data_IF_089691915035
#
_entry.id   IF_089691915035
#
_cell.length_a   1.000
_cell.length_b   1.000
_cell.length_c   1.000
_cell.angle_alpha   90.00
_cell.angle_beta   90.00
_cell.angle_gamma   90.00
#
_symmetry.space_group_name_H-M   'P 1'
#
loop_
_entity.id
_entity.type
_entity.pdbx_description
1 polymer ?
#
# COMPACT_ATOMS: atom_id res chain seq x y z
N UNK A 1 13.73 2.67 -26.17
CA UNK A 1 14.74 1.63 -24.95
C UNK A 1 13.39 1.31 -24.46
N UNK A 2 12.85 -0.16 -24.83
CA UNK A 2 11.87 -1.32 -24.05
C UNK A 2 11.71 -0.87 -22.73
N UNK A 3 10.63 -0.09 -22.04
CA UNK A 3 9.92 0.32 -21.01
C UNK A 3 10.21 -1.20 -20.09
N UNK A 4 11.04 -1.54 -19.30
CA UNK A 4 10.88 -2.94 -18.10
C UNK A 4 9.46 -2.89 -17.61
N UNK A 5 8.44 -3.47 -18.05
CA UNK A 5 7.39 -3.64 -17.44
C UNK A 5 7.32 -4.06 -16.06
N UNK A 6 7.02 -3.20 -15.20
CA UNK A 6 6.59 -3.36 -13.49
C UNK A 6 6.33 -4.02 -13.25
N UNK A 7 6.67 -5.17 -12.90
CA UNK A 7 5.64 -6.63 -12.12
C UNK A 7 5.11 -6.14 -11.16
N UNK A 8 3.72 -6.85 -10.33
CA UNK A 8 2.93 -6.39 -10.12
C UNK A 8 3.04 -6.85 -8.40
N UNK A 9 2.82 -6.19 -7.36
CA UNK A 9 3.49 -6.87 -5.88
C UNK A 9 1.87 -6.84 -5.37
N UNK A 10 1.45 -8.62 -5.55
CA UNK A 10 -0.01 -8.95 -4.51
C UNK A 10 0.27 -9.17 -2.97
N UNK A 11 -0.56 -8.32 -2.25
CA UNK A 11 -1.05 -8.25 -0.54
C UNK A 11 -2.36 -9.16 -0.62
N UNK A 12 -2.72 -9.64 0.18
CA UNK A 12 -3.76 -10.14 0.78
C UNK A 12 -4.82 -9.31 0.90
N UNK A 13 -5.84 -8.81 0.72
CA UNK A 13 -6.51 -7.74 0.71
C UNK A 13 -7.34 -7.58 2.32
N UNK A 14 -7.12 -8.72 3.29
CA UNK A 14 -7.60 -8.75 4.24
C UNK A 14 -6.37 -7.53 5.10
N UNK A 15 -5.49 -7.94 4.88
CA UNK A 15 -3.90 -6.97 5.21
C UNK A 15 -4.21 -5.66 4.95
N UNK A 16 -4.17 -5.74 3.95
CA UNK A 16 -4.66 -4.07 2.90
C UNK A 16 -5.45 -3.61 3.84
N UNK A 17 -6.37 -3.36 4.10
CA UNK A 17 -8.00 -3.64 4.93
C UNK A 17 -7.40 -3.41 6.69
N UNK A 18 -6.47 -4.08 7.09
CA UNK A 18 -6.18 -4.44 8.41
C UNK A 18 -6.16 -2.82 9.46
N UNK A 19 -7.04 -2.36 10.15
CA UNK A 19 -6.53 -1.48 10.95
C UNK A 19 -5.79 -1.64 11.78
N UNK A 20 -4.91 -2.95 12.14
CA UNK A 20 -3.89 -3.31 12.93
C UNK A 20 -2.55 -3.17 12.56
N UNK A 21 -2.34 -3.10 11.82
CA UNK A 21 -1.58 -3.01 10.43
C UNK A 21 -1.08 -1.11 10.64
N UNK A 22 0.01 -0.73 11.17
CA UNK A 22 0.23 0.87 11.36
C UNK A 22 1.01 1.37 9.45
N UNK A 23 1.00 2.21 9.01
CA UNK A 23 1.08 2.40 7.66
C UNK A 23 2.84 2.19 7.28
N UNK A 24 3.44 2.08 8.70
CA UNK A 24 4.95 2.10 8.65
C UNK A 24 5.07 0.07 7.92
N UNK A 25 4.35 -0.92 9.17
CA UNK A 25 4.50 -1.76 9.14
C UNK A 25 3.82 -2.43 8.13
N UNK A 26 2.64 -1.70 7.28
CA UNK A 26 2.16 -2.07 5.58
C UNK A 26 3.31 -1.95 4.86
N UNK A 27 3.83 -0.95 4.83
CA UNK A 27 4.89 -0.47 4.04
C UNK A 27 6.28 -1.26 3.92
N UNK A 28 6.57 -1.55 4.95
CA UNK A 28 7.58 -2.12 5.52
C UNK A 28 7.34 -3.97 4.80
N UNK A 29 6.25 -4.29 5.01
CA UNK A 29 5.73 -5.65 4.98
C UNK A 29 5.52 -5.74 3.79
N UNK A 30 4.86 -4.40 2.38
CA UNK A 30 5.13 -4.48 1.12
C UNK A 30 5.99 -4.59 0.73
N UNK A 31 7.19 -3.91 1.19
CA UNK A 31 8.18 -3.99 0.62
C UNK A 31 9.30 -5.64 0.36
N UNK A 32 8.96 -6.53 1.80
CA UNK A 32 9.76 -7.64 1.80
C UNK A 32 8.81 -8.49 1.32
N UNK A 33 7.52 -8.53 0.91
CA UNK A 33 6.69 -9.26 -0.37
C UNK A 33 7.33 -9.04 -1.78
N UNK A 34 7.28 -7.68 -1.91
CA UNK A 34 8.18 -6.95 -2.89
C UNK A 34 9.91 -7.63 -3.42
N UNK A 35 10.44 -7.84 -2.09
CA UNK A 35 11.90 -8.77 -2.37
C UNK A 35 11.45 -10.32 -2.78
N UNK A 36 10.61 -10.77 -1.94
CA UNK A 36 10.20 -12.51 -2.67
C UNK A 36 9.88 -12.56 -3.77
N UNK A 37 9.32 -11.36 -4.40
CA UNK A 37 8.65 -11.47 -5.83
C UNK A 37 9.87 -11.35 -7.09
N UNK A 38 10.90 -10.71 -6.47
CA UNK A 38 12.29 -10.46 -7.39
C UNK A 38 12.96 -11.49 -7.92
N UNK A 39 13.20 -12.81 -7.03
CA UNK A 39 14.19 -13.48 -7.27
C UNK A 39 13.38 -14.63 -8.29
N UNK A 40 14.08 -15.28 -9.30
CA UNK A 40 13.54 -16.30 -10.22
C UNK A 40 12.70 -17.48 -9.17
N UNK A 41 13.92 -18.05 -8.43
CA UNK A 41 13.42 -19.06 -7.62
C UNK A 41 12.93 -18.49 -6.03
N UNK A 42 11.44 -18.63 -5.87
CA UNK A 42 10.67 -18.45 -4.50
C UNK A 42 11.48 -18.76 -3.08
N UNK A 43 11.90 -17.78 -1.91
CA UNK A 43 11.99 -18.72 -1.33
C UNK A 43 11.55 -17.52 0.17
N UNK A 44 10.93 -18.13 1.03
CA UNK A 44 9.89 -17.25 1.65
C UNK A 44 11.15 -17.04 3.12
N UNK A 45 12.43 -17.52 2.92
CA UNK A 45 13.69 -17.11 3.75
C UNK A 45 14.71 -15.54 3.24
N UNK A 46 14.37 -14.42 3.10
CA UNK A 46 14.94 -13.65 2.78
C UNK A 46 15.95 -13.04 3.65
N UNK A 47 17.32 -13.30 2.88
CA UNK A 47 18.48 -12.35 3.22
C UNK A 47 18.24 -10.94 2.74
N UNK A 48 18.10 -9.93 3.51
CA UNK A 48 17.91 -8.68 3.22
C UNK A 48 19.21 -7.79 4.23
N UNK A 49 19.76 -6.85 3.24
CA UNK A 49 20.62 -5.94 3.53
C UNK A 49 19.23 -4.59 4.26
N UNK A 50 19.22 -5.19 5.65
CA UNK A 50 18.73 -4.22 6.03
C UNK A 50 18.93 -2.44 6.27
N UNK A 51 20.33 -2.18 5.92
CA UNK A 51 20.60 -0.93 5.73
C UNK A 51 20.06 -0.09 4.65
N UNK A 52 20.42 -0.94 3.81
CA UNK A 52 19.79 -0.55 2.55
C UNK A 52 17.85 -0.68 2.23
N UNK A 53 17.65 -1.14 3.27
CA UNK A 53 16.17 -1.59 3.08
C UNK A 53 15.56 -0.51 3.97
N UNK A 54 16.17 0.02 5.25
CA UNK A 54 15.52 1.00 6.51
C UNK A 54 16.06 2.18 5.20
N UNK A 55 16.80 2.76 4.01
CA UNK A 55 17.18 3.71 3.40
C UNK A 55 16.17 3.92 2.41
N UNK A 56 15.44 2.64 1.57
CA UNK A 56 14.63 2.50 0.94
C UNK A 56 12.56 3.15 1.47
N UNK A 57 13.22 2.78 2.70
CA UNK A 57 11.99 3.21 3.47
C UNK A 57 12.04 4.71 4.72
N UNK A 58 13.03 5.37 4.45
CA UNK A 58 13.20 6.42 4.48
C UNK A 58 13.20 6.08 6.33
N UNK A 59 13.26 5.16 7.08
CA UNK A 59 13.66 4.79 8.60
C UNK A 59 15.18 5.21 8.63
N UNK A 60 15.19 5.78 9.44
CA UNK A 60 16.43 6.51 10.08
C UNK A 60 17.06 5.81 11.51
N UNK A 61 16.13 5.04 11.96
CA UNK A 61 16.98 4.65 13.64
C UNK A 61 16.50 3.32 13.35
N UNK A 62 17.40 2.12 13.85
CA UNK A 62 17.49 1.18 14.18
C UNK A 62 16.27 0.29 14.99
N UNK A 63 15.67 1.69 15.54
CA UNK A 63 14.38 1.11 16.98
C UNK A 63 13.04 1.65 16.51
N UNK A 64 13.07 2.24 15.67
CA UNK A 64 11.81 2.14 14.57
C UNK A 64 11.49 0.90 13.77
N UNK A 65 12.70 1.12 13.00
CA UNK A 65 12.93 -0.61 12.34
C UNK A 65 12.76 -1.89 12.95
N UNK A 66 13.30 -1.69 13.84
CA UNK A 66 12.97 -3.26 14.80
C UNK A 66 11.23 -3.10 15.48
N UNK A 67 11.01 -1.46 15.78
CA UNK A 67 9.69 -1.65 16.27
C UNK A 67 8.80 -2.36 14.99
N UNK A 68 9.25 -2.15 13.80
CA UNK A 68 8.04 -2.40 12.80
C UNK A 68 8.46 -3.83 12.27
N UNK A 69 9.26 -4.69 12.73
CA UNK A 69 9.78 -5.90 12.87
C UNK A 69 8.73 -6.74 13.45
N UNK A 70 9.04 -6.14 14.75
CA UNK A 70 8.51 -6.86 16.17
C UNK A 70 7.07 -6.79 16.01
N UNK A 71 6.61 -5.67 15.19
CA UNK A 71 4.66 -5.61 15.08
C UNK A 71 4.45 -6.85 14.26
N UNK A 72 5.12 -7.14 13.10
CA UNK A 72 5.31 -7.92 12.00
C UNK A 72 5.39 -9.36 12.83
N UNK A 73 6.19 -9.54 13.02
CA UNK A 73 6.36 -10.74 14.10
C UNK A 73 4.78 -11.14 14.97
N UNK A 74 4.59 -10.07 15.89
CA UNK A 74 3.31 -10.10 16.96
C UNK A 74 2.37 -10.63 15.48
N UNK A 75 1.82 -10.00 14.40
CA UNK A 75 0.92 -10.04 13.37
C UNK A 75 0.97 -11.60 12.89
N UNK A 76 1.87 -12.35 12.78
CA UNK A 76 2.21 -13.25 12.52
C UNK A 76 2.58 -13.31 10.99
N UNK A 77 3.19 -12.10 10.53
CA UNK A 77 3.27 -11.86 9.26
C UNK A 77 4.98 -12.03 8.93
N UNK A 78 5.51 -12.47 9.91
CA UNK A 78 6.99 -12.94 9.85
C UNK A 78 7.38 -13.72 10.68
N UNK A 79 7.81 -14.98 10.61
CA UNK A 79 7.64 -16.20 11.48
C UNK A 79 8.76 -16.00 12.45
N UNK A 80 9.62 -15.31 12.17
CA UNK A 80 11.00 -15.22 13.14
C UNK A 80 10.86 -13.98 13.98
N UNK A 81 11.80 -13.87 15.33
CA UNK A 81 11.41 -12.53 16.06
C UNK A 81 12.71 -12.22 15.87
N UNK A 82 12.92 -11.03 15.51
CA UNK A 82 14.04 -9.96 15.46
C UNK A 82 14.59 -9.46 16.43
N UNK A 83 15.33 -9.64 17.04
CA UNK A 83 15.62 -8.56 18.67
C UNK A 83 16.75 -7.62 17.74
N UNK A 84 18.15 -8.32 17.34
CA UNK A 84 18.89 -7.57 16.92
C UNK A 84 19.11 -7.69 15.67
N UNK A 85 19.71 -6.09 15.02
CA UNK A 85 20.56 -6.41 13.75
C UNK A 85 22.08 -7.02 13.60
N UNK A 86 22.26 -7.68 12.28
CA UNK A 86 23.09 -7.72 11.87
C UNK A 86 24.19 -6.94 11.60
N UNK A 87 25.11 -7.25 12.87
CA UNK A 87 26.48 -6.16 12.13
C UNK A 87 27.01 -6.32 10.59
N UNK A 88 27.43 -7.75 10.57
CA UNK A 88 27.92 -7.60 9.42
C UNK A 88 27.08 -8.79 8.62
N UNK A 89 27.04 -8.80 7.22
CA UNK A 89 26.07 -9.88 6.83
C UNK A 89 24.50 -9.65 6.64
N UNK A 90 23.82 -10.85 5.45
CA UNK A 90 22.10 -9.98 5.30
C UNK A 90 21.19 -10.51 6.69
N UNK A 91 20.58 -9.92 6.95
CA UNK A 91 19.57 -9.77 8.18
C UNK A 91 18.50 -10.86 7.39
N UNK A 92 18.50 -11.92 8.10
CA UNK A 92 17.39 -13.50 7.76
C UNK A 92 15.79 -13.37 8.43
N UNK A 93 15.38 -12.59 6.97
CA UNK A 93 13.62 -12.57 7.46
C UNK A 93 12.86 -13.86 6.72
N UNK A 94 12.28 -14.37 7.69
CA UNK A 94 11.15 -15.38 7.58
C UNK A 94 9.77 -14.73 7.19
N UNK A 95 9.27 -14.76 5.89
CA UNK A 95 7.93 -14.68 6.19
C UNK A 95 7.04 -15.28 6.08
N UNK A 96 5.59 -15.09 6.77
CA UNK A 96 4.85 -16.50 6.62
C UNK A 96 4.10 -16.70 5.30
N UNK A 97 3.36 -17.80 4.79
CA UNK A 97 2.89 -18.19 3.75
C UNK A 97 1.85 -17.75 3.26
N UNK A 98 1.11 -17.29 4.54
CA UNK A 98 -0.44 -16.99 4.58
C UNK A 98 -0.83 -15.35 4.24
N UNK A 99 1.07 -14.54 4.05
CA UNK A 99 0.71 -13.47 3.10
C UNK A 99 1.42 -13.07 1.89
N UNK A 100 1.60 -14.65 1.85
CA UNK A 100 1.62 -14.47 -0.09
C UNK A 100 0.47 -15.29 -0.61
N UNK A 101 -0.35 -14.44 -1.50
CA UNK A 101 -1.27 -15.24 -1.96
C UNK A 101 -1.58 -16.03 -3.12
N UNK A 102 -0.22 -16.50 -3.62
CA UNK A 102 -0.07 -17.85 -4.37
C UNK A 102 0.72 -19.21 -3.57
N UNK A 103 0.31 -18.85 -2.07
CA UNK A 103 0.80 -20.16 -1.14
C UNK A 103 -0.54 -20.50 -1.16
N UNK A 104 -0.92 -19.03 -0.07
CA UNK A 104 -2.63 -18.90 0.44
C UNK A 104 -3.66 -18.82 -0.34
N UNK A 105 -4.07 -20.55 -0.79
CA UNK A 105 -5.16 -19.89 -1.68
C UNK A 105 -6.09 -19.68 -1.11
N UNK A 106 -6.18 -19.10 -0.26
CA UNK A 106 -7.51 -18.65 0.36
C UNK A 106 -7.59 -17.05 0.25
N UNK A 107 -8.70 -16.20 0.05
CA UNK A 107 -8.86 -14.95 -0.21
C UNK A 107 -9.00 -14.37 -1.36
N UNK A 108 -9.01 -13.18 -0.98
CA UNK A 108 -8.96 -11.80 -2.03
C UNK A 108 -7.50 -11.53 -1.96
N UNK A 109 -6.54 -10.97 -3.10
CA UNK A 109 -5.57 -10.45 -2.62
C UNK A 109 -5.66 -9.08 -3.51
N UNK A 110 -5.08 -7.68 -3.05
CA UNK A 110 -4.68 -6.80 -4.23
C UNK A 110 -3.59 -6.45 -4.84
N UNK A 111 -3.19 -5.79 -5.83
CA UNK A 111 -2.25 -5.91 -6.82
C UNK A 111 -1.82 -4.51 -7.43
N UNK A 112 -0.68 -4.04 -6.69
CA UNK A 112 -0.42 -2.79 -7.37
C UNK A 112 1.13 -2.75 -8.37
N UNK A 113 1.21 -1.97 -8.98
CA UNK A 113 2.53 -2.11 -10.01
C UNK A 113 4.01 -1.66 -8.78
N UNK A 114 4.97 -2.09 -8.60
CA UNK A 114 5.86 -2.76 -7.85
C UNK A 114 6.81 -1.04 -7.71
N UNK A 115 6.45 0.00 -8.55
CA UNK A 115 7.11 1.56 -8.42
C UNK A 115 6.31 1.85 -7.40
N UNK A 116 5.12 1.63 -7.23
CA UNK A 116 4.43 2.19 -5.82
C UNK A 116 4.96 2.07 -4.56
N UNK A 117 5.98 1.16 -4.53
CA UNK A 117 6.77 1.11 -3.43
C UNK A 117 8.01 1.17 -3.81
N UNK A 118 8.93 1.72 -4.79
CA UNK A 118 10.12 2.75 -4.93
C UNK A 118 10.23 4.02 -3.92
N UNK A 119 11.53 3.88 -3.68
CA UNK A 119 12.06 5.36 -3.13
C UNK A 119 11.22 6.96 -3.30
N UNK A 120 10.99 6.81 -4.15
CA UNK A 120 10.68 8.19 -4.64
C UNK A 120 9.54 8.59 -4.47
N UNK A 121 8.43 7.16 -4.57
CA UNK A 121 7.41 6.99 -4.69
C UNK A 121 6.59 7.56 -2.89
N UNK A 122 7.91 6.69 -1.80
CA UNK A 122 7.56 6.77 -0.61
C UNK A 122 7.82 7.57 0.16
N UNK A 123 9.05 8.34 -0.73
CA UNK A 123 9.11 10.05 -0.49
C UNK A 123 7.99 10.94 -0.52
N UNK A 124 7.58 10.97 -1.95
CA UNK A 124 6.41 11.79 -2.28
C UNK A 124 5.04 11.55 -1.11
N UNK A 125 4.57 10.77 -1.25
CA UNK A 125 3.28 10.60 -0.43
C UNK A 125 3.36 9.53 1.26
N UNK A 126 4.92 9.64 1.63
CA UNK A 126 4.95 9.07 2.70
C UNK A 126 4.12 7.30 3.08
N UNK A 127 4.20 6.59 4.21
CA UNK A 127 3.89 5.56 4.20
C UNK A 127 2.10 5.71 3.98
N UNK A 128 1.29 6.66 4.93
CA UNK A 128 0.03 6.55 4.83
C UNK A 128 -0.59 7.19 3.18
N UNK A 129 0.32 7.75 2.24
CA UNK A 129 -0.20 7.29 1.19
C UNK A 129 -0.11 6.57 0.38
N UNK A 130 1.07 5.85 0.52
CA UNK A 130 1.08 4.15 -0.23
C UNK A 130 0.05 3.54 0.37
N UNK A 131 -0.22 3.05 1.60
CA UNK A 131 -1.10 2.50 2.46
C UNK A 131 -2.32 2.55 1.70
N UNK A 132 -2.75 4.00 1.60
CA UNK A 132 -4.40 4.57 0.92
C UNK A 132 -3.63 3.93 -0.80
N UNK A 133 -3.25 3.85 -1.29
CA UNK A 133 -3.40 3.58 -2.85
C UNK A 133 -3.60 2.22 -3.21
N UNK A 134 -3.06 0.89 -1.91
CA UNK A 134 -3.05 -0.18 -1.96
C UNK A 134 -4.83 -0.56 -1.58
N UNK A 135 -5.09 0.68 -0.48
CA UNK A 135 -6.44 0.20 0.31
C UNK A 135 -7.45 0.52 -0.80
N UNK A 136 -7.45 1.62 -1.96
CA UNK A 136 -8.47 2.18 -2.63
C UNK A 136 -7.99 1.20 -3.89
N UNK A 137 -6.80 0.94 -4.34
CA UNK A 137 -6.81 -0.17 -5.35
C UNK A 137 -7.98 -1.40 -5.00
N UNK A 138 -7.82 -1.90 -3.68
CA UNK A 138 -8.46 -2.92 -3.19
C UNK A 138 -10.25 -3.08 -3.81
N UNK A 139 -10.40 -1.74 -3.56
CA UNK A 139 -12.32 -1.95 -3.67
C UNK A 139 -12.58 -1.63 -5.33
N UNK A 140 -11.26 -1.31 -6.20
CA UNK A 140 -11.60 -0.98 -7.36
C UNK A 140 -11.64 -2.33 -8.17
N UNK A 141 -13.32 -2.71 -9.14
CA UNK A 141 -13.42 -3.68 -9.59
C UNK A 141 -13.04 -3.12 -11.19
N UNK A 142 -11.99 -4.30 -11.99
CA UNK A 142 -11.40 -4.11 -13.26
C UNK A 142 -12.43 -4.67 -14.46
N UNK A 143 -13.01 -5.51 -13.74
CA UNK A 143 -13.90 -6.21 -14.65
C UNK A 143 -15.01 -5.77 -15.22
N UNK A 144 -15.48 -4.81 -14.39
CA UNK A 144 -16.45 -3.50 -14.72
C UNK A 144 -15.75 -2.26 -14.99
N UNK A 145 -15.98 -2.20 -16.43
CA UNK A 145 -15.06 -0.62 -17.26
C UNK A 145 -16.05 0.68 -16.36
N UNK A 146 -17.53 0.46 -15.91
CA UNK A 146 -18.04 1.72 -15.31
C UNK A 146 -17.54 1.67 -13.92
N UNK A 147 -17.21 0.63 -13.24
CA UNK A 147 -16.95 0.73 -11.90
C UNK A 147 -15.32 0.44 -11.52
N UNK A 148 -14.19 1.12 -12.13
CA UNK A 148 -12.81 1.00 -12.39
C UNK A 148 -12.64 2.67 -11.35
N UNK A 149 -13.22 2.54 -9.96
CA UNK A 149 -13.07 3.33 -9.12
C UNK A 149 -12.99 3.21 -7.98
N UNK A 150 -12.57 3.31 -6.86
CA UNK A 150 -12.91 3.53 -5.16
C UNK A 150 -13.80 4.60 -4.79
N UNK A 151 -15.40 3.96 -4.51
CA UNK A 151 -16.20 4.71 -4.04
C UNK A 151 -16.57 5.23 -2.70
N UNK A 152 -15.34 4.18 -1.65
CA UNK A 152 -15.38 4.03 -0.05
C UNK A 152 -15.37 5.74 0.32
N UNK A 153 -16.00 5.75 1.52
CA UNK A 153 -16.44 7.66 2.15
C UNK A 153 -14.75 7.17 3.18
N UNK A 154 -14.24 8.63 3.09
CA UNK A 154 -13.16 9.21 4.04
C UNK A 154 -13.11 8.23 5.31
N UNK A 155 -14.71 8.42 6.27
CA UNK A 155 -14.79 8.44 7.44
C UNK A 155 -14.00 6.58 7.82
N UNK A 156 -15.20 5.21 6.64
CA UNK A 156 -15.03 4.18 6.62
C UNK A 156 -13.09 3.90 6.53
N UNK A 157 -12.63 4.60 4.95
CA UNK A 157 -11.25 4.53 5.01
C UNK A 157 -10.47 5.02 6.37
N UNK A 158 -10.81 5.86 7.29
CA UNK A 158 -10.53 6.12 8.59
C UNK A 158 -10.11 5.53 9.44
N UNK A 159 -11.41 4.51 9.62
CA UNK A 159 -12.08 3.28 10.48
C UNK A 159 -10.83 2.04 10.05
N UNK A 160 -11.13 1.37 8.89
CA UNK A 160 -10.57 0.26 8.01
C UNK A 160 -8.42 0.55 7.98
N UNK A 161 -8.14 1.96 7.97
CA UNK A 161 -6.60 1.91 8.55
C UNK A 161 -6.25 2.16 9.85
N UNK A 162 -6.90 2.69 10.61
CA UNK A 162 -7.01 2.99 11.89
C UNK A 162 -5.93 4.30 12.18
N UNK A 163 -6.72 5.21 11.04
CA UNK A 163 -6.12 6.76 11.28
C UNK A 163 -7.42 7.86 11.59
N UNK A 164 -7.22 9.34 11.35
CA UNK A 164 -8.13 10.13 11.58
C UNK A 164 -9.14 10.32 10.09
N UNK A 165 -9.92 10.83 10.04
CA UNK A 165 -10.80 10.87 8.56
C UNK A 165 -9.56 12.34 8.14
N UNK A 166 -9.30 13.51 9.21
CA UNK A 166 -8.37 14.59 8.80
C UNK A 166 -6.97 13.84 8.02
N UNK A 167 -6.36 12.81 8.82
CA UNK A 167 -5.31 12.22 7.93
C UNK A 167 -5.97 11.96 6.41
N UNK A 168 -6.84 11.31 6.42
CA UNK A 168 -7.46 10.76 5.07
C UNK A 168 -7.24 11.74 4.21
N UNK A 169 -8.21 13.02 4.71
CA UNK A 169 -8.52 14.38 3.48
C UNK A 169 -7.10 14.96 3.48
N UNK A 170 -6.13 15.14 4.52
CA UNK A 170 -4.75 15.64 4.11
C UNK A 170 -4.41 14.66 3.20
N UNK A 171 -4.12 13.45 3.29
CA UNK A 171 -2.83 12.41 2.10
C UNK A 171 -3.85 12.14 0.85
N UNK A 172 -5.65 12.42 0.88
CA UNK A 172 -5.95 12.26 -0.58
C UNK A 172 -5.96 13.97 -1.43
N UNK A 173 -5.42 14.95 -0.87
CA UNK A 173 -5.34 15.98 -1.17
C UNK A 173 -3.64 16.02 -1.88
N UNK A 174 -2.54 15.40 -0.71
CA UNK A 174 -1.31 15.09 -1.30
C UNK A 174 -1.32 14.31 -2.38
N UNK A 175 -1.99 13.33 -2.60
CA UNK A 175 -1.99 11.83 -3.90
C UNK A 175 -2.22 12.63 -4.83
N UNK A 176 -3.65 13.31 -5.06
CA UNK A 176 -4.45 14.42 -6.10
C UNK A 176 -3.34 15.27 -6.80
N UNK A 177 -2.14 16.10 -5.50
CA UNK A 177 -1.47 16.83 -5.50
C UNK A 177 -0.13 16.31 -6.89
N UNK A 178 -0.12 15.38 -6.68
CA UNK A 178 1.09 14.57 -7.35
C UNK A 178 0.48 13.68 -8.50
N UNK A 179 -1.01 13.85 -8.81
CA UNK A 179 -1.72 13.43 -9.58
C UNK A 179 -1.84 11.43 -9.62
N UNK A 180 -1.23 11.20 -8.41
CA UNK A 180 -1.65 9.79 -8.15
C UNK A 180 -2.66 9.00 -8.21
N UNK A 181 -3.91 10.49 -7.89
CA UNK A 181 -5.17 10.07 -7.71
C UNK A 181 -5.86 10.95 -8.79
N UNK A 182 -7.24 10.87 -8.85
CA UNK A 182 -8.24 11.71 -9.25
C UNK A 182 -9.16 11.50 -8.63
N UNK A 183 -9.61 12.49 -8.14
CA UNK A 183 -11.06 12.35 -7.10
C UNK A 183 -11.86 13.15 -8.12
N UNK A 184 -13.32 12.70 -8.20
CA UNK A 184 -14.35 12.81 -8.46
C UNK A 184 -15.42 12.75 -7.77
N UNK A 185 -16.35 14.45 -7.55
CA UNK A 185 -16.96 14.02 -6.66
C UNK A 185 -18.74 14.07 -7.54
N UNK A 186 -19.36 12.92 -6.92
CA UNK A 186 -20.65 12.53 -7.36
C UNK A 186 -21.66 13.00 -6.34
N UNK A 187 -22.46 13.45 -6.78
CA UNK A 187 -23.58 14.54 -5.73
C UNK A 187 -24.53 13.17 -6.07
N UNK A 188 -25.22 12.62 -4.86
CA UNK A 188 -26.12 11.41 -5.07
C UNK A 188 -27.64 12.01 -5.16
N UNK A 189 -28.50 11.84 -6.17
CA UNK A 189 -29.82 12.26 -6.22
C UNK A 189 -30.27 12.68 -4.41
N UNK A 190 -31.23 13.10 -4.85
CA UNK A 190 -32.00 13.61 -3.36
C UNK A 190 -32.97 12.76 -3.66
N UNK A 191 -33.56 12.06 -2.65
CA UNK A 191 -34.71 11.22 -2.88
C UNK A 191 -35.50 10.90 -1.38
N UNK A 192 -36.58 10.13 -1.02
CA UNK A 192 -37.18 9.82 0.24
C UNK A 192 -36.80 8.49 -0.08
N UNK A 193 -36.19 8.23 0.96
CA UNK A 193 -35.81 6.61 1.25
C UNK A 193 -37.02 6.12 2.03
N UNK A 194 -36.83 4.92 1.71
CA UNK A 194 -37.89 3.68 2.54
C UNK A 194 -38.75 4.07 3.80
N UNK A 195 -38.44 5.15 3.97
CA UNK A 195 -39.31 5.79 5.65
C UNK A 195 -39.77 7.23 4.96
N UNK A 196 -39.66 7.60 3.78
CA UNK A 196 -40.74 8.17 3.48
C UNK A 196 -39.80 10.03 3.97
N UNK A 197 -38.78 9.88 4.41
CA UNK A 197 -37.85 10.65 4.93
C UNK A 197 -36.84 11.08 3.88
N UNK A 198 -36.75 13.01 3.64
CA UNK A 198 -36.34 13.18 2.89
C UNK A 198 -34.71 13.50 3.20
N UNK A 199 -33.89 12.53 2.30
CA UNK A 199 -32.31 12.68 2.42
C UNK A 199 -31.88 13.68 2.29
N UNK A 200 -30.96 14.48 2.34
CA UNK A 200 -30.20 15.49 2.15
C UNK A 200 -29.07 14.88 1.23
N UNK A 201 -28.78 16.16 0.12
CA UNK A 201 -27.37 15.70 -0.91
C UNK A 201 -26.54 15.01 0.27
N UNK A 202 -25.13 14.02 -0.17
CA UNK A 202 -24.44 13.56 0.42
C UNK A 202 -23.83 13.45 -1.19
N UNK A 203 -22.32 13.66 -1.35
CA UNK A 203 -21.24 13.85 -2.11
C UNK A 203 -20.62 12.51 -1.67
N UNK A 204 -20.33 11.61 -2.98
CA UNK A 204 -19.73 10.68 -2.92
C UNK A 204 -18.32 10.87 -3.68
N UNK A 205 -16.79 10.27 -2.51
CA UNK A 205 -15.46 10.64 -3.70
C UNK A 205 -15.75 9.39 -4.40
N UNK A 206 -14.92 9.84 -5.96
CA UNK A 206 -15.02 8.18 -6.77
C UNK A 206 -13.24 8.29 -6.73
N UNK A 207 -12.58 7.43 -6.23
CA UNK A 207 -10.79 7.97 -6.36
C UNK A 207 -10.68 6.91 -7.27
N UNK A 208 -9.84 7.53 -8.34
CA UNK A 208 -9.04 7.01 -9.31
C UNK A 208 -7.61 6.69 -9.53
N UNK A 209 -7.18 5.32 -9.76
CA UNK A 209 -5.89 5.96 -9.27
C UNK A 209 -5.33 5.39 -10.62
N UNK A 210 -4.12 6.52 -10.98
CA UNK A 210 -3.65 7.25 -12.44
C UNK A 210 -1.95 6.45 -11.89
N UNK A 211 -1.63 4.60 -12.13
CA UNK A 211 -1.06 3.76 -12.73
C UNK A 211 0.08 4.44 -13.21
N UNK A 212 -0.31 5.03 -14.45
CA UNK A 212 0.23 6.23 -15.76
C UNK A 212 1.15 6.49 -14.91
N UNK A 213 0.32 7.90 -14.26
CA UNK A 213 1.30 9.07 -13.46
C UNK A 213 2.15 8.80 -12.37
N UNK A 214 1.99 7.30 -11.82
CA UNK A 214 2.77 6.68 -10.43
C UNK A 214 3.93 6.54 -11.54
N UNK A 215 3.48 5.86 -13.07
CA UNK A 215 5.04 5.34 -13.51
C UNK A 215 6.07 6.49 -14.60
N UNK A 216 4.87 7.42 -14.75
CA UNK A 216 5.63 8.16 -14.68
C UNK A 216 6.57 9.14 -14.54
N UNK A 217 6.36 9.11 -12.92
CA UNK A 217 6.78 10.10 -11.73
C UNK A 217 8.58 9.15 -11.63
N UNK A 218 8.20 7.85 -11.71
CA UNK A 218 9.51 7.38 -11.10
C UNK A 218 10.53 7.59 -12.30
N UNK A 219 9.73 7.18 -13.36
CA UNK A 219 10.27 7.46 -14.58
C UNK A 219 11.39 8.54 -14.54
N UNK A 220 10.66 9.59 -14.34
CA UNK A 220 11.10 11.17 -14.54
C UNK A 220 12.42 11.36 -13.35
N UNK A 221 11.89 10.81 -12.01
CA UNK A 221 13.13 10.83 -11.00
C UNK A 221 14.55 9.90 -11.25
N UNK A 222 14.22 8.80 -11.50
CA UNK A 222 15.57 7.85 -12.54
C UNK A 222 16.55 8.69 -13.71
N UNK A 223 15.62 9.41 -14.39
CA UNK A 223 16.90 10.07 -14.96
C UNK A 223 17.20 11.76 -14.86
N UNK A 224 17.05 11.97 -13.76
CA UNK A 224 17.75 12.92 -12.67
C UNK A 224 18.79 12.88 -12.38
N UNK A 225 19.35 11.73 -11.91
CA UNK A 225 19.88 11.03 -11.11
C UNK A 225 21.27 10.35 -12.24
N UNK A 226 21.03 9.96 -13.25
CA UNK A 226 21.72 9.14 -14.52
C UNK A 226 22.82 11.23 -15.27
#
# INVERSE_FOLDING_TARGET
MATKKAFKVQIPTDIVRNNEYTAGEFTLLAKLIQAYYIPKVKNLSLNIDHKALMFYLFIKDHDTFKKHLKGLFEKGAIKNEITTLPRKGPLVIELSDEIIPQLNKKGHFTQMQSNVLSRDVIEAVGYIGVRLLYYYESYINYKDIARRFCWIGEETTANDLGITEKTVIKYNKFLEKRKFIKIDKHKSENGYNHNDQYVYFRYSNHYFIRHDKITEFCEKSSSLLA
#
